data_IF_076267341185
#
_entry.id   IF_076267341185
#
_cell.length_a   1.000
_cell.length_b   1.000
_cell.length_c   1.000
_cell.angle_alpha   90.00
_cell.angle_beta   90.00
_cell.angle_gamma   90.00
#
_symmetry.space_group_name_H-M   'P 1'
#
loop_
_entity.id
_entity.type
_entity.pdbx_description
1 polymer ?
#
# COMPACT_ATOMS: atom_id res chain seq x y z
N UNK A 1 -0.67 19.75 -14.23
CA UNK A 1 0.75 19.02 -13.43
C UNK A 1 0.05 17.71 -12.82
N UNK A 2 0.69 16.52 -13.80
CA UNK A 2 -0.06 15.29 -13.61
C UNK A 2 0.28 14.95 -12.07
N UNK A 3 -0.84 14.60 -11.22
CA UNK A 3 -1.50 14.11 -9.85
C UNK A 3 -0.80 12.37 -9.75
N UNK A 4 -0.20 11.87 -9.23
CA UNK A 4 0.06 10.31 -8.75
C UNK A 4 0.14 10.22 -7.48
N UNK A 5 -0.88 9.63 -6.89
CA UNK A 5 -1.22 9.38 -5.54
C UNK A 5 -0.91 7.92 -5.24
N UNK A 6 0.22 7.38 -4.79
CA UNK A 6 0.18 5.86 -4.61
C UNK A 6 -0.16 5.25 -3.10
N UNK A 7 -0.34 4.56 -2.76
CA UNK A 7 -0.59 3.80 -1.42
C UNK A 7 0.46 3.26 -0.95
N UNK A 8 0.97 3.24 -0.20
CA UNK A 8 2.12 2.55 0.05
C UNK A 8 1.43 1.57 0.88
N UNK A 9 1.46 0.07 1.62
CA UNK A 9 0.86 -0.92 2.58
C UNK A 9 2.00 -2.11 2.68
N UNK A 10 1.52 -2.47 3.93
CA UNK A 10 2.72 -3.66 4.36
C UNK A 10 2.45 -4.35 5.41
N UNK A 11 3.09 -5.11 5.49
CA UNK A 11 2.80 -6.10 6.88
C UNK A 11 3.70 -5.81 8.04
N UNK A 12 3.44 -5.28 9.23
CA UNK A 12 4.82 -5.44 10.27
C UNK A 12 5.60 -5.55 10.39
N UNK A 13 5.65 -6.80 9.93
CA UNK A 13 7.37 -7.59 10.25
C UNK A 13 7.57 -7.58 9.08
N UNK A 14 7.51 -6.49 8.07
CA UNK A 14 8.80 -6.30 6.66
C UNK A 14 8.90 -4.55 7.05
N UNK A 15 9.94 -4.59 8.24
CA UNK A 15 10.46 -3.54 8.65
C UNK A 15 11.84 -2.79 7.90
N UNK A 16 12.57 -4.04 6.85
CA UNK A 16 14.44 -4.38 6.70
C UNK A 16 14.42 -4.43 4.85
N UNK A 17 13.16 -3.67 4.34
CA UNK A 17 13.01 -3.15 3.10
C UNK A 17 13.43 -2.09 2.37
N UNK A 18 14.58 -1.93 1.36
CA UNK A 18 14.64 -0.74 0.54
C UNK A 18 13.50 -0.60 -0.10
N UNK A 19 12.38 0.36 -0.03
CA UNK A 19 11.41 0.53 -0.58
C UNK A 19 11.58 1.29 -1.56
N UNK A 20 12.42 2.18 -1.76
CA UNK A 20 12.51 3.10 -2.39
C UNK A 20 12.48 2.99 -3.90
N UNK A 21 13.15 1.75 -4.29
CA UNK A 21 13.57 0.93 -5.28
C UNK A 21 12.44 0.63 -6.30
N UNK A 22 11.00 0.17 -5.02
CA UNK A 22 9.81 -0.11 -6.26
C UNK A 22 9.05 0.91 -6.16
N UNK A 23 9.30 1.93 -5.81
CA UNK A 23 8.36 3.56 -5.84
C UNK A 23 9.02 4.36 -6.82
N UNK A 24 8.19 4.01 -8.12
CA UNK A 24 8.18 5.08 -9.29
C UNK A 24 8.69 6.74 -9.12
N UNK A 25 9.80 7.39 -9.56
CA UNK A 25 10.07 8.48 -9.50
C UNK A 25 9.19 9.18 -10.35
N UNK A 26 7.76 9.04 -10.21
CA UNK A 26 6.87 10.27 -10.97
C UNK A 26 5.97 10.47 -10.08
N UNK A 27 5.72 9.53 -9.16
CA UNK A 27 5.02 9.87 -7.82
C UNK A 27 4.78 10.94 -7.20
N UNK A 28 3.56 11.44 -6.71
CA UNK A 28 3.98 13.12 -6.19
C UNK A 28 3.03 13.00 -4.94
N UNK A 29 2.55 12.28 -4.54
CA UNK A 29 1.79 12.01 -3.50
C UNK A 29 2.24 10.09 -2.66
N UNK A 30 2.40 10.30 -1.45
CA UNK A 30 2.50 8.92 -0.56
C UNK A 30 1.17 8.88 0.22
N UNK A 31 0.63 8.09 0.18
CA UNK A 31 -0.65 7.60 1.50
C UNK A 31 0.17 6.47 1.99
N UNK A 32 -0.16 6.80 3.13
CA UNK A 32 0.30 5.51 4.38
C UNK A 32 -0.58 5.59 5.48
N UNK A 33 -0.72 4.45 6.21
CA UNK A 33 -1.52 4.37 7.53
C UNK A 33 -0.51 5.03 8.63
N UNK A 34 0.16 5.32 8.59
CA UNK A 34 1.18 5.68 9.83
C UNK A 34 1.25 4.94 11.10
N UNK A 35 1.65 3.46 10.59
CA UNK A 35 2.25 2.61 11.62
C UNK A 35 3.38 2.33 10.98
N UNK A 36 4.37 1.41 11.72
CA UNK A 36 5.74 0.96 12.19
C UNK A 36 6.14 -0.05 11.38
N UNK A 37 7.23 -0.20 10.86
CA UNK A 37 7.58 -1.04 9.44
C UNK A 37 7.26 -0.04 8.50
N UNK A 38 6.96 -0.99 7.35
CA UNK A 38 6.44 -0.32 5.85
C UNK A 38 6.27 1.06 5.98
N UNK A 39 5.14 1.54 6.47
CA UNK A 39 4.67 2.74 6.37
C UNK A 39 6.12 3.53 6.98
N UNK A 40 6.62 3.51 8.26
CA UNK A 40 7.70 4.21 8.45
C UNK A 40 8.43 4.79 7.34
N UNK A 41 8.95 3.27 6.59
CA UNK A 41 9.80 4.05 5.17
C UNK A 41 9.10 4.35 4.46
N UNK A 42 7.81 4.19 3.93
CA UNK A 42 7.21 5.00 2.84
C UNK A 42 7.28 6.56 3.35
N UNK A 43 6.67 7.09 4.61
CA UNK A 43 7.20 8.44 5.06
C UNK A 43 8.25 9.09 4.89
N UNK A 44 9.64 8.00 5.04
CA UNK A 44 10.96 8.77 5.24
C UNK A 44 11.45 8.93 3.22
N UNK A 45 10.78 7.84 2.67
CA UNK A 45 10.51 8.09 0.88
C UNK A 45 10.14 9.68 0.80
N UNK A 46 9.01 9.72 1.15
CA UNK A 46 8.23 10.90 0.87
C UNK A 46 9.05 12.35 0.89
N UNK A 47 9.79 11.84 2.54
CA UNK A 47 10.46 13.21 2.75
C UNK A 47 10.96 13.26 2.33
N UNK A 48 12.18 12.15 2.28
CA UNK A 48 13.38 12.23 0.82
C UNK A 48 13.19 13.27 -0.42
N UNK A 49 11.98 12.56 -0.80
CA UNK A 49 11.94 12.89 -2.65
C UNK A 49 11.37 14.42 -2.32
N UNK A 50 10.76 14.75 -1.21
CA UNK A 50 10.02 16.45 -0.79
C UNK A 50 8.60 15.97 -2.02
N UNK A 51 8.06 15.12 -1.65
CA UNK A 51 6.33 15.04 -1.97
C UNK A 51 5.79 15.03 -0.53
N UNK A 52 4.49 14.97 -0.89
CA UNK A 52 3.35 15.00 -0.40
C UNK A 52 3.11 13.99 0.33
N UNK A 53 2.93 14.11 1.58
CA UNK A 53 2.48 12.44 2.14
C UNK A 53 1.07 12.42 2.98
N UNK A 54 0.27 11.87 2.86
CA UNK A 54 -1.11 11.69 3.46
C UNK A 54 -1.08 10.50 4.63
N UNK A 55 -0.88 10.82 5.75
CA UNK A 55 -1.35 9.59 6.78
C UNK A 55 -2.52 9.37 6.95
N UNK A 56 -3.41 8.41 6.65
CA UNK A 56 -5.05 8.08 7.29
C UNK A 56 -5.05 7.34 8.20
N UNK A 57 -4.89 7.76 9.23
CA UNK A 57 -4.95 7.05 10.79
C UNK A 57 -6.68 6.44 11.16
N UNK A 58 -6.37 5.15 11.69
CA UNK A 58 -7.88 4.36 11.99
C UNK A 58 -9.00 5.60 13.22
N UNK A 59 -10.08 5.80 12.97
CA UNK A 59 -10.50 6.26 14.25
C UNK A 59 -11.47 5.54 14.48
N UNK A 60 -10.73 5.27 15.69
CA UNK A 60 -11.43 3.96 16.84
C UNK A 60 -12.58 4.22 17.41
N UNK A 61 -12.61 5.98 17.65
CA UNK A 61 -13.56 6.41 18.51
C UNK A 61 -14.81 6.17 17.52
N UNK A 62 -15.09 6.28 16.38
CA UNK A 62 -16.00 6.55 15.49
C UNK A 62 -16.38 5.08 15.17
N UNK A 63 -15.26 4.47 14.74
CA UNK A 63 -15.40 3.10 14.01
C UNK A 63 -15.20 1.64 15.11
N UNK A 64 -14.51 1.81 15.92
CA UNK A 64 -15.09 0.90 17.19
C UNK A 64 -13.68 0.09 16.60
N UNK A 65 -13.40 -1.51 16.27
CA UNK A 65 -12.50 -2.44 16.16
C UNK A 65 -12.65 -2.35 14.60
N UNK A 66 -13.24 -1.77 14.05
CA UNK A 66 -13.77 -1.63 12.37
C UNK A 66 -13.04 -1.09 11.76
N UNK A 67 -12.53 0.44 12.74
CA UNK A 67 -11.75 1.44 12.14
C UNK A 67 -10.47 0.88 11.44
N UNK A 68 -9.48 0.14 11.74
CA UNK A 68 -8.69 0.06 10.77
C UNK A 68 -8.86 -0.43 9.52
N UNK A 69 -10.20 -1.56 9.14
CA UNK A 69 -10.31 -1.90 7.83
C UNK A 69 -11.55 -0.78 7.25
N UNK A 70 -11.89 -0.19 7.94
CA UNK A 70 -12.54 1.56 7.21
C UNK A 70 -11.46 2.26 6.52
N UNK A 71 -10.16 2.50 7.45
CA UNK A 71 -9.11 2.79 6.70
C UNK A 71 -8.58 2.76 5.59
N UNK A 72 -8.34 1.40 5.84
CA UNK A 72 -8.01 0.78 4.52
C UNK A 72 -8.09 1.44 3.23
N UNK A 73 -9.97 0.69 3.48
CA UNK A 73 -10.67 0.96 2.55
C UNK A 73 -10.61 2.42 1.76
N UNK A 74 -10.32 3.33 2.90
CA UNK A 74 -10.29 4.86 2.20
C UNK A 74 -8.97 5.07 2.14
N UNK A 75 -7.62 4.52 2.18
CA UNK A 75 -6.42 4.62 1.32
C UNK A 75 -6.45 4.25 0.04
N UNK A 76 -7.45 2.87 -0.11
CA UNK A 76 -7.51 2.17 -1.61
C UNK A 76 -8.28 3.25 -2.76
N UNK A 77 -9.04 4.10 -2.07
CA UNK A 77 -10.27 4.72 -2.74
C UNK A 77 -9.63 5.78 -3.51
N UNK A 78 -8.82 6.30 -2.01
CA UNK A 78 -7.92 7.53 -2.89
C UNK A 78 -6.71 7.13 -3.59
N UNK A 79 -6.13 6.29 -3.65
CA UNK A 79 -4.91 6.02 -4.21
C UNK A 79 -5.28 6.13 -5.93
N UNK A 80 -4.32 6.51 -6.45
CA UNK A 80 -4.71 5.91 -8.07
C UNK A 80 -4.14 4.14 -8.41
N UNK A 81 -3.03 3.94 -7.45
CA UNK A 81 -2.52 2.63 -7.37
C UNK A 81 -2.14 2.58 -6.16
N UNK A 82 -1.79 0.87 -5.78
CA UNK A 82 -1.30 0.65 -4.46
C UNK A 82 -0.16 -0.62 -4.76
N UNK A 83 1.48 -0.04 -4.01
CA UNK A 83 1.96 -1.06 -3.85
C UNK A 83 1.90 -1.53 -2.18
N UNK A 84 2.13 -3.05 -2.50
CA UNK A 84 1.70 -3.56 -1.15
C UNK A 84 3.08 -4.69 -0.56
N UNK A 85 3.56 -4.12 0.52
CA UNK A 85 5.03 -5.74 0.73
C UNK A 85 4.28 -6.21 1.93
N UNK A 86 4.08 -7.42 1.66
CA UNK A 86 3.25 -8.55 2.47
C UNK A 86 4.21 -9.77 2.73
N UNK A 87 3.74 -10.15 3.58
CA UNK A 87 4.55 -11.20 3.96
C UNK A 87 3.57 -12.78 4.14
N UNK A 88 2.97 -12.88 2.97
CA UNK A 88 1.89 -13.98 3.13
C UNK A 88 1.20 -14.04 3.91
N UNK A 89 1.35 -13.79 5.34
CA UNK A 89 0.21 -14.18 6.27
C UNK A 89 -0.39 -12.83 6.55
N UNK A 90 -0.04 -11.54 6.50
CA UNK A 90 -1.11 -10.55 7.04
C UNK A 90 -2.60 -10.63 6.91
N UNK A 91 -3.46 -10.36 7.51
CA UNK A 91 -4.67 -10.21 7.08
C UNK A 91 -5.09 -9.13 6.80
N UNK A 92 -4.53 -8.29 7.07
CA UNK A 92 -5.22 -6.66 7.05
C UNK A 92 -4.41 -6.11 5.94
N UNK A 93 -2.97 -6.62 5.51
CA UNK A 93 -2.64 -6.30 4.33
C UNK A 93 -3.42 -6.77 2.74
N UNK A 94 -3.53 -8.26 3.20
CA UNK A 94 -4.77 -9.33 2.31
C UNK A 94 -6.01 -8.54 2.17
N UNK A 95 -6.31 -8.12 3.39
CA UNK A 95 -8.08 -7.41 2.91
C UNK A 95 -7.97 -6.00 1.75
N UNK A 96 -6.86 -5.60 1.88
CA UNK A 96 -6.45 -4.21 1.55
C UNK A 96 -6.33 -4.46 -0.04
N UNK A 97 -5.35 -5.75 -0.45
CA UNK A 97 -5.48 -6.37 -1.88
C UNK A 97 -6.38 -6.81 -2.42
N UNK A 98 -7.15 -7.15 -1.55
CA UNK A 98 -8.06 -7.84 -1.88
C UNK A 98 -9.84 -6.91 -2.62
N UNK A 99 -9.64 -5.85 -1.47
CA UNK A 99 -10.47 -4.64 -1.74
C UNK A 99 -10.24 -3.94 -3.26
N UNK A 100 -8.60 -3.51 -3.05
CA UNK A 100 -8.17 -3.38 -4.26
C UNK A 100 -8.61 -3.69 -5.38
N UNK A 101 -8.77 -4.46 -5.53
CA UNK A 101 -8.91 -5.21 -6.57
C UNK A 101 -10.09 -5.81 -7.13
N UNK A 102 -10.98 -5.23 -6.20
CA UNK A 102 -12.73 -5.27 -5.97
C UNK A 102 -12.82 -4.15 -7.15
N UNK A 103 -12.65 -3.14 -6.45
CA UNK A 103 -12.50 -1.94 -7.23
C UNK A 103 -11.73 -1.46 -8.30
N UNK A 104 -11.15 -2.29 -8.87
CA UNK A 104 -10.47 -2.70 -10.19
C UNK A 104 -8.77 -1.56 -10.47
N UNK A 105 -8.50 -1.29 -9.06
CA UNK A 105 -7.10 -0.57 -9.05
C UNK A 105 -6.16 -1.47 -9.35
N UNK A 106 -4.95 -0.80 -9.53
CA UNK A 106 -3.79 -1.17 -9.99
C UNK A 106 -2.99 -1.79 -8.74
N UNK A 107 -2.73 -2.84 -8.57
CA UNK A 107 -1.74 -3.51 -7.12
C UNK A 107 -0.55 -3.88 -7.85
N UNK A 108 0.25 -3.62 -7.19
CA UNK A 108 1.81 -4.76 -7.19
C UNK A 108 1.95 -4.93 -6.05
N UNK A 109 1.91 -6.28 -6.18
CA UNK A 109 2.48 -6.54 -4.97
C UNK A 109 3.98 -7.53 -4.53
N UNK A 110 4.21 -7.24 -3.59
CA UNK A 110 6.10 -7.72 -3.36
C UNK A 110 5.74 -8.54 -2.32
N UNK A 111 6.11 -10.15 -2.35
CA UNK A 111 5.84 -10.80 -1.64
C UNK A 111 7.10 -11.33 -1.20
N UNK A 112 7.26 -11.43 0.66
CA UNK A 112 8.87 -11.97 0.92
C UNK A 112 8.78 -13.37 0.85
N UNK A 113 9.70 -13.86 0.08
CA UNK A 113 10.28 -15.36 -0.27
C UNK A 113 11.16 -15.98 0.61
N UNK A 114 10.91 -17.02 1.32
CA UNK A 114 11.63 -17.73 2.31
C UNK A 114 12.28 -17.12 3.04
N UNK A 115 13.41 -17.53 3.30
CA UNK A 115 14.03 -17.09 4.76
C UNK A 115 14.97 -15.58 4.28
N UNK A 116 15.24 -15.41 3.06
CA UNK A 116 16.17 -14.13 2.37
C UNK A 116 14.75 -13.26 2.00
N UNK A 117 15.04 -11.95 2.14
CA UNK A 117 15.32 -10.72 1.68
C UNK A 117 14.90 -10.59 0.19
N UNK A 118 14.02 -11.78 -0.60
CA UNK A 118 13.88 -11.81 -2.16
C UNK A 118 12.57 -11.82 -2.31
N UNK A 119 11.66 -10.87 -2.95
CA UNK A 119 10.33 -10.59 -3.31
C UNK A 119 9.63 -10.91 -4.27
N UNK A 120 8.98 -11.90 -4.53
CA UNK A 120 8.01 -12.30 -5.94
C UNK A 120 7.22 -10.95 -6.11
N UNK A 121 7.03 -10.88 -7.58
CA UNK A 121 6.67 -9.49 -7.97
C UNK A 121 5.16 -10.13 -8.38
N UNK A 122 4.04 -9.76 -7.68
CA UNK A 122 2.58 -10.49 -8.08
C UNK A 122 2.03 -8.84 -8.45
N UNK A 123 1.76 -8.88 -10.00
CA UNK A 123 1.05 -7.75 -10.62
C UNK A 123 -0.25 -8.01 -11.21
N UNK A 124 -1.57 -7.63 -10.31
CA UNK A 124 -2.64 -7.66 -10.73
C UNK A 124 -2.89 -7.10 -11.98
N UNK A 125 -3.68 -7.72 -12.53
CA UNK A 125 -4.26 -7.29 -13.69
C UNK A 125 -5.74 -6.61 -13.61
N UNK A 126 -6.30 -5.43 -14.04
CA UNK A 126 -7.29 -5.06 -13.89
C UNK A 126 -8.51 -6.30 -15.12
N UNK A 127 -9.35 -7.06 -14.73
CA UNK A 127 -9.87 -7.73 -15.44
C UNK A 127 -10.48 -6.91 -16.47
N UNK A 128 -10.14 -7.07 -17.73
CA UNK A 128 -10.68 -6.62 -18.98
C UNK A 128 -12.35 -7.00 -18.98
N UNK A 129 -12.91 -6.04 -19.64
CA UNK A 129 -14.17 -6.24 -19.01
C UNK A 129 -14.34 -7.43 -20.16
N UNK A 130 -14.67 -7.76 -20.56
CA UNK A 130 -14.63 -8.22 -21.60
C UNK A 130 -15.76 -8.82 -21.68
N UNK A 131 -15.49 -8.60 -21.89
CA UNK A 131 -15.91 -8.50 -22.41
C UNK A 131 -16.47 -9.57 -22.60
N UNK A 132 -17.23 -9.58 -22.70
CA UNK A 132 -17.82 -10.23 -22.75
C UNK A 132 -17.89 -10.18 -23.14
#
# INVERSE_FOLDING_TARGET
MVTIKVAIIGSRSLIDVEISKYIPENVTEIISVGAIGIDTLAEKVADERRISKSIIRPEYDKYGKKAPLIRNKEIVERADYIIAFWDGKSRGTKFTIDYAKKLNKKVKIYVKGGTRWNFLILETKTKSKKMK
#
